data_IF_896175489070
#
_entry.id   IF_896175489070
#
_cell.length_a   1.000
_cell.length_b   1.000
_cell.length_c   1.000
_cell.angle_alpha   90.00
_cell.angle_beta   90.00
_cell.angle_gamma   90.00
#
_symmetry.space_group_name_H-M   'P 1'
#
loop_
_entity.id
_entity.type
_entity.pdbx_description
1 polymer ?
#
# COMPACT_ATOMS: atom_id res chain seq x y z
N UNK A 1 13.23 9.41 -39.77
CA UNK A 1 13.91 9.42 -38.18
C UNK A 1 14.66 8.21 -37.80
N UNK A 2 15.80 8.63 -37.00
CA UNK A 2 16.80 7.27 -36.75
C UNK A 2 15.80 7.34 -35.66
N UNK A 3 15.37 5.34 -35.30
CA UNK A 3 14.75 5.26 -33.82
C UNK A 3 15.69 3.90 -33.56
N UNK A 4 15.55 3.72 -32.33
CA UNK A 4 16.33 3.14 -31.33
C UNK A 4 16.23 2.02 -31.80
N UNK A 5 17.00 0.62 -31.05
CA UNK A 5 16.86 -0.65 -32.03
C UNK A 5 16.61 -1.26 -30.61
N UNK A 6 16.06 -2.61 -30.18
CA UNK A 6 15.56 -3.44 -29.31
C UNK A 6 17.10 -3.29 -28.32
N UNK A 7 18.14 -3.91 -28.72
CA UNK A 7 19.43 -3.78 -27.92
C UNK A 7 19.90 -2.53 -27.32
N UNK A 8 19.31 -1.22 -27.81
CA UNK A 8 19.24 0.03 -27.30
C UNK A 8 18.57 -0.05 -26.30
N UNK A 9 17.34 -0.51 -26.29
CA UNK A 9 16.26 -0.37 -25.56
C UNK A 9 16.09 -0.76 -24.18
N UNK A 10 16.78 -2.33 -24.67
CA UNK A 10 17.71 -3.06 -23.34
C UNK A 10 18.80 -2.25 -22.43
N UNK A 11 19.75 -1.83 -23.39
CA UNK A 11 20.61 -1.34 -22.56
C UNK A 11 20.04 0.13 -21.82
N UNK A 12 19.66 0.69 -21.89
CA UNK A 12 17.86 2.01 -21.56
C UNK A 12 17.75 1.41 -20.22
N UNK A 13 17.05 -0.06 -20.32
CA UNK A 13 16.65 -1.13 -19.02
C UNK A 13 17.52 -1.20 -17.73
N UNK A 14 19.06 -1.85 -18.64
CA UNK A 14 20.41 -1.71 -17.61
C UNK A 14 20.69 -0.38 -16.83
N UNK A 15 20.96 0.38 -17.78
CA UNK A 15 21.12 1.88 -17.31
C UNK A 15 20.01 2.68 -16.10
N UNK A 16 19.41 2.02 -16.22
CA UNK A 16 18.17 2.72 -15.12
C UNK A 16 18.21 1.99 -14.18
N UNK A 17 18.34 0.58 -14.31
CA UNK A 17 18.55 -0.31 -12.97
C UNK A 17 19.85 -0.18 -12.16
N UNK A 18 21.01 0.22 -13.15
CA UNK A 18 21.94 0.57 -12.61
C UNK A 18 21.84 1.81 -11.72
N UNK A 19 21.64 2.52 -12.18
CA UNK A 19 21.33 4.07 -11.14
C UNK A 19 19.87 3.79 -10.40
N UNK A 20 20.28 2.71 -9.59
CA UNK A 20 18.97 3.08 -8.36
C UNK A 20 17.28 2.89 -8.63
N UNK A 21 16.85 2.63 -10.08
CA UNK A 21 16.11 2.51 -10.62
C UNK A 21 15.23 0.92 -10.52
N UNK A 22 14.46 0.73 -9.02
CA UNK A 22 14.42 -0.78 -8.79
C UNK A 22 12.97 -0.93 -9.36
N UNK A 23 12.35 -0.08 -9.37
CA UNK A 23 10.71 -0.49 -10.17
C UNK A 23 10.47 -0.72 -11.25
N UNK A 24 10.35 -2.07 -12.14
CA UNK A 24 10.04 -2.11 -13.46
C UNK A 24 9.12 -1.30 -14.05
N UNK A 25 7.64 -0.77 -13.78
CA UNK A 25 6.91 0.20 -14.09
C UNK A 25 7.63 1.27 -13.92
N UNK A 26 8.77 2.00 -13.12
CA UNK A 26 9.00 3.85 -13.20
C UNK A 26 10.60 3.16 -14.35
N UNK A 27 10.98 1.80 -14.68
CA UNK A 27 11.62 1.63 -15.57
C UNK A 27 11.54 1.98 -16.80
N UNK A 28 10.25 1.20 -17.31
CA UNK A 28 9.48 1.44 -18.46
C UNK A 28 9.18 2.73 -18.90
N UNK A 29 8.58 3.84 -17.76
CA UNK A 29 8.46 5.25 -18.25
C UNK A 29 9.85 6.05 -18.36
N UNK A 30 11.36 5.24 -17.32
CA UNK A 30 12.11 6.31 -17.83
C UNK A 30 12.96 6.21 -19.08
N UNK A 31 12.78 5.05 -19.37
CA UNK A 31 12.89 4.11 -20.86
C UNK A 31 12.56 4.75 -22.18
N UNK A 32 11.46 4.99 -21.94
CA UNK A 32 10.48 5.80 -22.64
C UNK A 32 11.15 6.93 -22.57
N UNK A 33 11.20 8.20 -21.59
CA UNK A 33 11.33 9.35 -21.63
C UNK A 33 12.45 9.00 -22.07
N UNK A 34 13.35 8.36 -21.81
CA UNK A 34 14.91 8.58 -22.32
C UNK A 34 15.23 8.14 -23.90
N UNK A 35 14.48 7.43 -24.38
CA UNK A 35 14.23 6.84 -25.50
C UNK A 35 13.68 8.00 -26.23
N UNK A 36 12.35 8.67 -26.31
CA UNK A 36 12.11 9.99 -26.88
C UNK A 36 13.05 10.84 -26.70
N UNK A 37 13.81 11.45 -25.68
CA UNK A 37 14.79 12.25 -25.83
C UNK A 37 16.26 12.08 -27.01
N UNK A 38 16.70 10.48 -26.62
CA UNK A 38 17.79 9.97 -27.54
C UNK A 38 17.37 10.62 -28.90
N UNK A 39 16.15 10.11 -28.92
CA UNK A 39 15.09 10.29 -30.50
C UNK A 39 15.17 11.74 -31.26
N UNK A 40 14.79 12.60 -30.07
CA UNK A 40 14.98 13.82 -30.69
C UNK A 40 16.07 14.73 -30.67
N UNK A 41 17.10 14.19 -29.80
CA UNK A 41 18.74 14.85 -30.27
C UNK A 41 18.82 14.27 -31.39
N UNK A 42 18.17 13.10 -31.96
CA UNK A 42 18.85 12.55 -33.16
C UNK A 42 18.33 13.61 -34.42
N UNK A 43 16.85 14.10 -34.24
CA UNK A 43 16.49 14.75 -35.37
C UNK A 43 17.17 16.21 -35.63
N UNK A 44 17.44 16.38 -34.45
CA UNK A 44 18.32 17.63 -34.66
C UNK A 44 19.67 17.56 -35.26
N UNK A 45 20.48 16.68 -34.26
CA UNK A 45 22.08 16.11 -35.11
C UNK A 45 21.65 14.61 -35.36
N UNK A 46 21.61 14.15 -36.39
CA UNK A 46 21.86 12.12 -36.40
C UNK A 46 23.26 11.82 -36.36
N UNK A 47 24.44 12.52 -36.13
CA UNK A 47 25.51 12.18 -35.97
C UNK A 47 25.90 11.87 -34.30
N UNK A 48 25.24 12.42 -33.63
CA UNK A 48 25.55 11.75 -32.47
C UNK A 48 25.32 10.46 -32.12
N UNK A 49 26.33 9.74 -31.27
CA UNK A 49 26.23 8.42 -30.64
C UNK A 49 25.27 8.43 -29.72
N UNK A 50 24.60 6.90 -29.39
CA UNK A 50 23.82 6.59 -28.60
C UNK A 50 24.64 7.00 -27.11
N UNK A 51 25.57 6.49 -26.78
CA UNK A 51 26.07 6.68 -25.62
C UNK A 51 26.01 8.67 -25.22
N UNK A 52 27.06 8.92 -25.49
CA UNK A 52 26.92 10.35 -25.79
C UNK A 52 25.70 11.08 -25.45
N UNK A 53 24.57 10.42 -26.35
CA UNK A 53 23.48 11.33 -25.90
C UNK A 53 22.65 10.58 -24.48
N UNK A 54 23.07 9.46 -24.03
CA UNK A 54 22.24 8.70 -23.01
C UNK A 54 22.37 9.57 -22.16
N UNK A 55 24.53 9.74 -21.77
CA UNK A 55 25.06 10.64 -20.53
C UNK A 55 24.51 11.80 -20.56
N UNK A 56 24.57 12.70 -21.45
CA UNK A 56 23.86 13.91 -21.56
C UNK A 56 22.42 14.31 -20.98
N UNK A 57 21.50 13.14 -21.49
CA UNK A 57 20.46 13.61 -20.96
C UNK A 57 20.17 12.84 -19.55
N UNK A 58 21.33 12.01 -19.02
CA UNK A 58 20.96 11.87 -18.17
C UNK A 58 21.62 12.78 -17.14
N UNK A 59 22.56 13.67 -17.14
CA UNK A 59 23.35 14.28 -16.58
C UNK A 59 22.27 15.93 -16.56
N UNK A 60 21.33 15.94 -17.06
CA UNK A 60 20.23 16.66 -17.01
C UNK A 60 18.97 16.44 -15.83
N UNK A 61 19.29 15.07 -15.13
CA UNK A 61 18.31 14.86 -13.67
C UNK A 61 19.74 15.39 -12.39
N UNK A 62 20.72 16.04 -12.55
CA UNK A 62 21.62 16.34 -11.63
C UNK A 62 22.08 15.52 -11.21
N UNK A 63 22.45 15.69 -9.55
CA UNK A 63 23.36 15.15 -8.55
C UNK A 63 22.86 13.74 -8.57
N UNK A 64 21.61 13.88 -7.86
CA UNK A 64 20.55 12.78 -7.00
C UNK A 64 20.34 12.28 -8.15
N UNK A 65 20.69 12.10 -9.64
CA UNK A 65 19.78 11.05 -10.65
C UNK A 65 18.68 10.84 -10.95
N UNK A 66 18.10 9.88 -11.15
CA UNK A 66 16.69 9.33 -10.76
C UNK A 66 15.66 9.74 -9.71
N UNK A 67 16.60 9.65 -8.62
CA UNK A 67 16.01 9.81 -7.33
C UNK A 67 15.15 10.48 -6.97
N UNK A 68 15.53 11.78 -7.51
CA UNK A 68 13.89 12.50 -7.02
C UNK A 68 12.55 11.76 -7.93
N UNK A 69 12.97 11.57 -9.24
CA UNK A 69 11.77 10.89 -10.05
C UNK A 69 11.44 10.03 -9.89
N UNK A 70 12.01 9.10 -9.10
CA UNK A 70 11.24 7.82 -8.46
C UNK A 70 10.36 8.24 -7.14
N UNK A 71 11.24 8.96 -6.39
CA UNK A 71 10.21 9.59 -4.95
C UNK A 71 8.92 10.14 -5.91
N UNK A 72 9.16 11.38 -6.61
CA UNK A 72 7.32 11.78 -7.38
C UNK A 72 6.77 10.75 -7.70
N UNK A 73 7.46 9.95 -8.34
CA UNK A 73 6.20 8.78 -8.85
C UNK A 73 6.02 8.04 -7.78
N UNK A 74 6.81 7.50 -6.80
CA UNK A 74 6.18 7.38 -5.46
C UNK A 74 4.96 7.71 -5.07
N UNK A 75 5.31 9.13 -4.60
CA UNK A 75 4.46 9.71 -3.94
C UNK A 75 3.28 10.08 -4.89
N UNK A 76 3.58 10.17 -6.28
CA UNK A 76 1.76 10.39 -7.05
C UNK A 76 0.54 9.26 -6.81
N UNK A 77 1.70 7.90 -6.73
CA UNK A 77 1.06 6.62 -6.68
C UNK A 77 0.57 6.48 -5.44
N UNK A 78 1.23 6.87 -4.40
CA UNK A 78 0.36 6.94 -2.82
C UNK A 78 -0.78 7.86 -2.62
N UNK A 79 -0.50 8.99 -3.41
CA UNK A 79 -1.64 10.33 -3.38
C UNK A 79 -2.93 9.51 -4.47
N UNK A 80 -2.44 8.89 -5.22
CA UNK A 80 -3.48 7.95 -6.25
C UNK A 80 -4.27 7.05 -5.60
N UNK A 81 -3.47 6.17 -5.11
CA UNK A 81 -4.30 4.89 -4.07
C UNK A 81 -5.14 5.43 -2.90
N UNK A 82 -4.26 6.35 -1.90
CA UNK A 82 -4.59 7.16 -1.08
C UNK A 82 -6.34 7.94 -1.33
N UNK A 83 -6.14 8.49 -2.39
CA UNK A 83 -7.17 9.11 -3.53
C UNK A 83 -8.39 8.37 -3.40
N UNK A 84 -8.40 6.95 -4.29
CA UNK A 84 -8.98 5.76 -4.35
C UNK A 84 -9.65 5.09 -3.50
N UNK A 85 -8.73 5.12 -2.13
CA UNK A 85 -9.40 4.54 -1.13
C UNK A 85 -9.89 5.55 -0.36
N UNK A 86 -9.81 6.78 0.17
CA UNK A 86 -10.82 6.87 0.80
C UNK A 86 -12.03 7.78 -0.02
N UNK A 87 -12.35 7.54 -1.35
CA UNK A 87 -13.52 7.61 -2.13
C UNK A 87 -14.23 6.42 -2.13
N UNK A 88 -13.53 4.82 -1.69
CA UNK A 88 -14.02 3.44 -1.43
C UNK A 88 -15.03 3.86 -0.07
N UNK A 89 -14.43 4.10 0.70
CA UNK A 89 -14.64 4.51 2.08
C UNK A 89 -15.34 5.22 2.45
N UNK A 90 -15.86 6.63 2.11
CA UNK A 90 -16.68 7.26 2.00
C UNK A 90 -17.48 7.11 0.68
N UNK A 91 -17.70 6.28 -0.03
CA UNK A 91 -18.85 5.49 -0.84
C UNK A 91 -19.29 4.31 0.35
N UNK A 92 -18.64 3.77 1.18
CA UNK A 92 -19.24 2.67 2.35
C UNK A 92 -20.08 3.23 3.27
N UNK A 93 -19.74 4.64 3.90
CA UNK A 93 -20.79 5.58 5.03
C UNK A 93 -22.03 6.15 4.31
N UNK A 94 -23.22 5.65 3.97
CA UNK A 94 -24.28 5.71 3.45
C UNK A 94 -25.06 6.64 4.66
N UNK A 95 -25.80 7.24 5.12
CA UNK A 95 -27.01 7.28 6.75
C UNK A 95 -27.26 5.88 6.98
N UNK A 96 -27.83 4.57 6.32
CA UNK A 96 -28.47 3.83 6.91
C UNK A 96 -26.97 3.18 7.93
N UNK A 97 -25.92 2.82 6.89
CA UNK A 97 -24.95 2.35 7.44
C UNK A 97 -24.39 2.71 8.56
N UNK A 98 -24.44 4.40 8.85
CA UNK A 98 -23.96 4.81 10.07
C UNK A 98 -24.90 5.01 11.02
N UNK A 99 -26.10 4.97 10.58
CA UNK A 99 -27.30 4.89 11.73
C UNK A 99 -26.92 3.54 12.25
N UNK A 100 -26.45 2.16 11.52
CA UNK A 100 -26.61 0.63 12.09
C UNK A 100 -25.24 0.83 12.88
N UNK A 101 -24.59 1.11 12.43
CA UNK A 101 -22.80 1.33 13.44
C UNK A 101 -23.22 1.95 14.53
N UNK A 102 -23.73 2.86 14.90
CA UNK A 102 -24.58 3.52 16.35
C UNK A 102 -24.78 2.60 16.80
N UNK A 103 -26.08 1.90 16.29
CA UNK A 103 -27.18 1.03 16.95
C UNK A 103 -26.12 -0.13 17.18
N UNK A 104 -25.42 -0.44 16.47
CA UNK A 104 -24.38 -1.56 16.86
C UNK A 104 -23.48 -1.24 18.10
N UNK A 105 -23.32 0.12 18.29
CA UNK A 105 -22.31 0.33 19.23
C UNK A 105 -23.09 0.39 20.72
N UNK A 106 -24.24 0.62 20.72
CA UNK A 106 -25.20 1.32 21.93
C UNK A 106 -25.30 -0.23 22.39
N UNK A 107 -25.38 -1.35 21.34
CA UNK A 107 -25.93 -3.01 21.74
C UNK A 107 -24.38 -3.34 22.33
N UNK A 108 -23.72 -3.46 21.19
CA UNK A 108 -22.41 -4.17 22.32
C UNK A 108 -21.66 -3.40 23.80
N UNK A 109 -22.16 -1.65 23.45
CA UNK A 109 -21.73 -0.90 25.31
C UNK A 109 -22.95 -1.94 25.67
N UNK A 110 -23.98 -1.95 25.66
CA UNK A 110 -24.91 -2.68 26.62
C UNK A 110 -24.86 -3.75 27.09
N UNK A 111 -24.36 -4.90 25.95
CA UNK A 111 -23.96 -6.08 26.42
C UNK A 111 -22.40 -6.42 27.46
N UNK A 112 -21.62 -5.21 26.84
CA UNK A 112 -20.49 -5.62 28.06
C UNK A 112 -20.74 -4.68 29.35
N UNK A 113 -21.80 -4.13 29.76
CA UNK A 113 -21.64 -3.03 30.66
C UNK A 113 -22.56 -4.37 31.66
N UNK A 114 -23.24 -5.37 30.83
CA UNK A 114 -24.25 -5.90 31.71
C UNK A 114 -23.35 -7.36 32.04
N UNK A 115 -22.31 -7.92 31.14
CA UNK A 115 -21.84 -8.77 31.95
C UNK A 115 -20.49 -8.40 32.43
N UNK A 116 -19.86 -7.76 32.76
CA UNK A 116 -18.93 -7.19 33.04
C UNK A 116 -17.25 -7.84 32.84
N UNK A 117 -16.88 -8.22 34.07
CA UNK A 117 -15.40 -8.92 33.69
C UNK A 117 -15.53 -9.77 32.28
N UNK A 118 -17.11 -10.70 32.52
CA UNK A 118 -16.29 -11.82 31.49
C UNK A 118 -16.69 -11.13 30.30
N UNK A 119 -17.61 -10.38 29.80
CA UNK A 119 -17.74 -9.87 28.26
C UNK A 119 -16.76 -8.60 28.40
N UNK A 120 -15.83 -8.04 28.89
CA UNK A 120 -14.68 -7.49 28.93
C UNK A 120 -13.29 -8.50 28.27
N UNK A 121 -13.51 -9.58 28.99
CA UNK A 121 -12.58 -10.59 28.71
C UNK A 121 -12.48 -11.45 27.17
N UNK A 122 -14.18 -11.17 27.02
CA UNK A 122 -14.70 -12.25 25.51
C UNK A 122 -14.00 -11.17 24.46
N UNK A 123 -14.33 -9.40 24.53
CA UNK A 123 -14.32 -8.71 23.36
C UNK A 123 -12.60 -8.14 23.18
N UNK A 124 -11.72 -8.27 24.55
CA UNK A 124 -10.05 -8.27 24.74
C UNK A 124 -9.84 -9.37 23.53
N UNK A 125 -10.26 -10.57 24.02
CA UNK A 125 -10.34 -12.31 23.02
C UNK A 125 -10.11 -11.26 21.88
N UNK A 126 -11.59 -11.49 21.33
CA UNK A 126 -12.00 -11.12 20.40
C UNK A 126 -11.36 -10.14 19.51
N UNK A 127 -10.62 -9.16 20.20
CA UNK A 127 -9.47 -7.98 19.30
C UNK A 127 -8.24 -8.83 19.50
N UNK A 128 -7.60 -9.39 20.44
CA UNK A 128 -6.31 -9.64 19.74
C UNK A 128 -6.13 -11.18 19.01
N UNK A 129 -7.12 -12.00 19.03
CA UNK A 129 -7.87 -12.84 18.48
C UNK A 129 -7.66 -12.44 16.46
N UNK A 130 -8.55 -11.41 16.07
CA UNK A 130 -8.52 -10.95 15.35
C UNK A 130 -7.79 -10.04 14.71
N UNK A 131 -7.08 -9.26 15.48
CA UNK A 131 -5.86 -8.58 14.80
C UNK A 131 -4.48 -9.82 14.97
N UNK A 132 -4.21 -11.08 14.91
CA UNK A 132 -3.55 -12.11 14.68
C UNK A 132 -4.25 -12.56 13.69
N UNK A 133 -5.10 -12.68 13.16
CA UNK A 133 -5.98 -12.97 11.86
C UNK A 133 -5.49 -12.65 10.51
N UNK A 134 -5.41 -10.75 10.98
CA UNK A 134 -5.55 -9.99 10.23
C UNK A 134 -3.74 -10.15 9.84
N UNK A 135 -2.67 -9.90 10.82
CA UNK A 135 -1.61 -9.98 10.85
C UNK A 135 -0.94 -11.14 9.72
N UNK A 136 -1.48 -12.37 10.08
CA UNK A 136 -1.15 -13.56 9.07
C UNK A 136 -1.67 -13.12 8.11
N UNK A 137 -3.04 -13.12 7.49
CA UNK A 137 -3.15 -12.51 6.33
C UNK A 137 -2.38 -11.83 5.70
N UNK A 138 -1.91 -10.63 5.99
CA UNK A 138 -1.17 -9.67 5.60
C UNK A 138 0.13 -10.37 5.14
N UNK A 139 0.55 -11.15 6.31
CA UNK A 139 2.27 -11.35 6.23
C UNK A 139 2.21 -12.28 5.10
N UNK A 140 1.04 -13.44 4.80
CA UNK A 140 0.39 -13.99 3.86
C UNK A 140 0.43 -13.76 2.09
N UNK A 141 0.08 -12.39 2.29
CA UNK A 141 -0.40 -11.66 0.76
C UNK A 141 0.74 -11.37 0.78
N UNK A 142 2.30 -10.32 1.71
CA UNK A 142 3.57 -10.03 1.60
C UNK A 142 3.85 -10.88 0.54
N UNK A 143 3.95 -11.88 1.65
CA UNK A 143 5.08 -12.83 0.98
C UNK A 143 4.78 -13.42 -0.77
N UNK A 144 3.70 -13.66 -0.66
CA UNK A 144 2.57 -14.12 -2.12
C UNK A 144 3.41 -13.37 -2.73
N UNK A 145 3.08 -11.77 -3.10
CA UNK A 145 3.64 -10.58 -4.04
C UNK A 145 5.15 -10.99 -4.08
N UNK A 146 5.91 -11.01 -3.00
CA UNK A 146 7.41 -10.93 -3.21
C UNK A 146 7.91 -12.35 -4.00
N UNK A 147 7.22 -13.25 -3.34
CA UNK A 147 7.30 -15.00 -4.40
C UNK A 147 7.24 -14.57 -5.86
N UNK A 148 6.11 -13.97 -6.17
CA UNK A 148 5.47 -13.52 -7.98
C UNK A 148 6.54 -12.49 -8.19
N UNK A 149 7.19 -11.67 -7.71
CA UNK A 149 8.00 -10.93 -8.14
C UNK A 149 9.32 -11.29 -8.41
N UNK A 150 9.75 -12.16 -7.58
CA UNK A 150 10.88 -12.80 -7.61
C UNK A 150 10.88 -14.07 -9.07
N UNK A 151 9.73 -15.01 -9.34
CA UNK A 151 9.27 -15.14 -10.20
C UNK A 151 9.67 -14.36 -11.48
N UNK A 152 8.96 -13.13 -11.36
CA UNK A 152 8.89 -12.43 -12.43
C UNK A 152 10.79 -11.78 -12.76
N UNK A 153 11.42 -11.64 -11.83
CA UNK A 153 12.33 -10.87 -12.11
C UNK A 153 11.92 -9.26 -11.93
N UNK A 154 10.91 -8.63 -11.37
CA UNK A 154 10.46 -7.71 -11.50
C UNK A 154 9.72 -7.27 -10.02
N UNK A 155 10.05 -6.06 -9.83
CA UNK A 155 9.37 -5.32 -8.09
C UNK A 155 8.68 -4.06 -9.24
N UNK A 156 7.69 -4.58 -8.77
CA UNK A 156 6.55 -3.13 -9.00
C UNK A 156 6.21 -2.39 -8.04
N UNK A 157 6.35 -1.25 -8.23
CA UNK A 157 5.99 0.14 -7.34
C UNK A 157 4.43 -0.03 -6.59
N UNK A 158 3.71 0.05 -7.51
CA UNK A 158 2.15 -0.56 -6.81
C UNK A 158 2.16 -1.37 -5.26
N UNK A 159 3.00 -2.42 -6.20
CA UNK A 159 3.06 -3.55 -4.76
C UNK A 159 3.54 -3.14 -3.24
N UNK A 160 4.69 -1.96 -3.67
CA UNK A 160 5.10 -1.31 -2.27
C UNK A 160 4.10 -0.50 -1.96
N UNK A 161 3.03 -0.11 -2.01
CA UNK A 161 2.34 0.72 -1.75
C UNK A 161 1.28 0.06 -1.03
N UNK A 162 1.26 -0.95 -1.72
CA UNK A 162 -0.12 -2.25 -1.03
C UNK A 162 0.51 -3.05 0.31
N UNK A 163 1.88 -2.74 0.21
CA UNK A 163 2.50 -3.52 1.54
C UNK A 163 2.45 -2.83 2.66
N UNK A 164 2.61 -1.22 2.38
CA UNK A 164 2.41 -0.14 3.57
C UNK A 164 0.91 -0.30 3.74
N UNK A 165 -0.17 -0.19 2.60
CA UNK A 165 -1.45 -0.70 3.27
C UNK A 165 -1.55 -1.55 4.71
N UNK A 166 -1.09 -2.29 4.24
CA UNK A 166 -1.02 -3.48 5.41
C UNK A 166 0.00 -3.31 7.02
N UNK A 167 0.79 -2.88 6.41
CA UNK A 167 1.96 -2.38 7.33
C UNK A 167 1.15 -0.89 8.47
N UNK A 168 0.32 0.13 7.78
CA UNK A 168 -0.03 1.12 8.75
C UNK A 168 -0.70 0.77 9.51
N UNK A 169 -1.90 -0.31 9.43
CA UNK A 169 -2.68 -0.37 10.46
C UNK A 169 -1.81 -1.11 11.98
N UNK A 170 -1.30 -1.99 11.34
CA UNK A 170 -0.47 -2.39 12.53
C UNK A 170 0.71 -1.88 13.26
N UNK A 171 1.34 -1.17 12.54
CA UNK A 171 2.31 0.35 13.19
C UNK A 171 1.69 1.16 14.16
N UNK A 172 0.50 1.84 13.39
CA UNK A 172 -0.40 2.64 13.81
C UNK A 172 -1.19 2.39 15.34
N UNK A 173 -1.19 0.89 15.10
CA UNK A 173 -2.57 0.56 16.02
C UNK A 173 -1.77 -0.25 16.77
N UNK A 174 -0.15 -0.86 16.87
CA UNK A 174 0.53 -1.80 17.72
C UNK A 174 0.45 -1.57 19.18
N UNK A 175 0.70 -0.31 19.26
CA UNK A 175 0.52 0.60 20.78
C UNK A 175 -0.48 0.47 21.53
N UNK A 176 -1.77 0.65 20.94
CA UNK A 176 -3.00 0.13 21.51
C UNK A 176 -3.20 -1.40 21.76
N UNK A 177 -2.89 -2.22 20.65
CA UNK A 177 -2.81 -3.91 20.80
C UNK A 177 -1.89 -4.03 21.99
N UNK A 178 -0.65 -3.35 21.90
CA UNK A 178 -0.01 -3.60 23.17
C UNK A 178 -0.63 -3.46 24.34
N UNK A 179 -0.97 -2.26 24.79
CA UNK A 179 -1.69 -2.29 25.81
C UNK A 179 -2.93 -2.80 26.47
N UNK A 180 -3.45 -3.44 25.44
CA UNK A 180 -4.59 -4.61 25.51
C UNK A 180 -4.22 -5.75 25.98
N UNK A 181 -3.09 -6.19 25.30
CA UNK A 181 -2.16 -7.42 25.80
C UNK A 181 -1.82 -7.04 27.50
N UNK A 182 -1.81 -5.78 27.74
CA UNK A 182 -1.06 -6.07 29.16
C UNK A 182 -2.35 -5.79 29.73
N UNK A 183 -3.23 -5.57 29.73
CA UNK A 183 -4.47 -5.31 30.75
C UNK A 183 -5.02 -6.62 30.75
N UNK A 184 -5.19 -7.68 29.33
CA UNK A 184 -5.56 -9.15 29.71
C UNK A 184 -4.97 -9.70 30.87
N UNK A 185 -3.76 -9.35 31.18
CA UNK A 185 -3.25 -10.42 31.93
C UNK A 185 -3.02 -9.65 33.37
N UNK A 186 -3.92 -8.70 33.49
CA UNK A 186 -4.26 -7.69 35.08
C UNK A 186 -5.42 -8.85 35.66
N UNK A 187 -5.25 -9.30 36.74
CA UNK A 187 -6.02 -10.33 37.86
C UNK A 187 -7.40 -9.33 38.34
N UNK A 188 -7.53 -7.87 38.16
CA UNK A 188 -8.85 -7.55 38.24
C UNK A 188 -9.18 -6.11 37.22
N UNK A 189 -9.53 -6.76 35.92
CA UNK A 189 -10.25 -6.36 34.98
C UNK A 189 -11.63 -5.49 35.73
N UNK A 190 -11.52 -4.07 35.99
CA UNK A 190 -12.66 -3.42 36.37
C UNK A 190 -12.28 -1.87 35.35
N UNK A 191 -13.13 -2.06 34.35
CA UNK A 191 -12.11 -1.36 33.49
C UNK A 191 -13.43 -0.04 33.88
N UNK A 192 -12.71 1.27 34.00
CA UNK A 192 -13.96 2.15 34.52
C UNK A 192 -14.55 2.78 33.19
N UNK A 193 -15.98 3.16 33.58
CA UNK A 193 -17.12 3.21 32.40
C UNK A 193 -16.29 4.06 31.63
N UNK A 194 -15.57 5.02 31.56
CA UNK A 194 -14.92 5.54 30.43
C UNK A 194 -13.87 4.33 29.54
N UNK A 195 -13.53 3.53 30.35
CA UNK A 195 -12.69 2.29 29.45
C UNK A 195 -13.44 1.77 28.70
N UNK A 196 -14.87 1.19 29.47
CA UNK A 196 -15.75 0.37 28.53
C UNK A 196 -16.30 1.19 27.21
N UNK A 197 -16.78 2.54 27.60
CA UNK A 197 -17.01 3.23 25.82
C UNK A 197 -15.59 3.33 25.44
N UNK A 198 -14.70 3.48 25.46
CA UNK A 198 -13.02 3.54 24.97
C UNK A 198 -13.54 2.02 23.84
N UNK A 199 -13.48 0.58 25.01
CA UNK A 199 -13.23 -0.55 24.66
C UNK A 199 -14.69 -0.91 23.50
N UNK A 200 -15.69 -0.47 23.74
CA UNK A 200 -16.48 -0.93 22.77
C UNK A 200 -16.28 0.50 21.68
N UNK A 201 -15.99 1.20 21.22
CA UNK A 201 -15.56 1.99 20.39
C UNK A 201 -14.57 1.82 19.43
N UNK A 202 -13.56 1.25 19.96
CA UNK A 202 -12.27 0.72 19.32
C UNK A 202 -12.81 -0.94 18.58
N UNK A 203 -13.86 -1.57 19.56
CA UNK A 203 -14.10 -2.81 18.82
C UNK A 203 -14.89 -2.51 18.05
N UNK A 204 -15.69 -2.02 17.82
CA UNK A 204 -16.83 -1.69 16.60
C UNK A 204 -15.91 -0.97 15.45
N UNK A 205 -14.90 0.07 15.84
CA UNK A 205 -13.80 0.51 15.07
C UNK A 205 -13.37 -0.49 14.21
N UNK A 206 -12.60 -1.61 14.94
CA UNK A 206 -11.53 -2.33 14.56
C UNK A 206 -12.52 -3.21 13.58
N UNK A 207 -13.40 -4.02 13.73
CA UNK A 207 -14.29 -4.93 13.27
C UNK A 207 -14.98 -4.02 12.08
N UNK A 208 -15.07 -2.93 12.27
CA UNK A 208 -15.67 -2.05 10.77
C UNK A 208 -14.64 -1.48 9.48
N UNK A 209 -13.27 -1.49 10.25
CA UNK A 209 -12.31 -1.61 9.62
C UNK A 209 -12.17 -3.16 8.63
N UNK A 210 -12.12 -4.01 9.44
CA UNK A 210 -11.97 -5.12 9.07
C UNK A 210 -12.68 -5.49 8.33
N UNK A 211 -13.83 -5.52 8.64
CA UNK A 211 -14.85 -5.14 7.04
C UNK A 211 -14.90 -4.42 5.76
N UNK A 212 -14.46 -2.88 6.24
CA UNK A 212 -14.15 -2.38 5.11
C UNK A 212 -12.89 -2.63 4.23
N UNK A 213 -11.90 -3.11 5.03
CA UNK A 213 -10.61 -3.78 4.07
C UNK A 213 -10.96 -5.22 3.63
N UNK A 214 -11.43 -5.81 4.10
CA UNK A 214 -11.80 -7.25 3.19
C UNK A 214 -12.09 -6.93 1.87
N UNK A 215 -13.74 -6.39 1.89
CA UNK A 215 -14.45 -6.61 0.83
C UNK A 215 -14.33 -5.06 -0.19
N UNK A 216 -13.81 -3.84 0.33
CA UNK A 216 -13.50 -2.78 -0.85
C UNK A 216 -12.13 -2.81 -0.92
N UNK A 217 -11.26 -3.06 0.04
CA UNK A 217 -9.67 -2.35 -0.05
C UNK A 217 -8.86 -3.41 -0.70
N UNK A 218 -9.00 -4.74 -0.18
CA UNK A 218 -8.22 -5.50 -0.49
C UNK A 218 -8.34 -6.20 -2.12
N UNK A 219 -9.56 -6.29 -2.06
CA UNK A 219 -10.69 -6.21 -3.77
C UNK A 219 -9.56 -5.36 -4.98
N UNK A 220 -9.66 -4.43 -4.47
CA UNK A 220 -9.97 -3.32 -5.26
C UNK A 220 -8.23 -2.71 -5.28
N UNK A 221 -6.82 -3.30 -4.61
CA UNK A 221 -5.51 -3.28 -4.60
C UNK A 221 -5.31 -4.21 -5.75
N UNK A 222 -6.17 -5.51 -5.14
CA UNK A 222 -5.62 -7.08 -5.92
C UNK A 222 -5.79 -6.58 -7.52
N UNK A 223 -7.21 -5.60 -7.86
CA UNK A 223 -7.50 -5.36 -9.37
C UNK A 223 -6.61 -4.68 -9.88
N UNK A 224 -6.06 -3.25 -8.82
CA UNK A 224 -5.32 -2.30 -9.59
C UNK A 224 -3.74 -2.94 -9.85
N UNK A 225 -3.63 -3.85 -8.88
CA UNK A 225 -1.78 -4.71 -9.30
C UNK A 225 -2.24 -5.53 -10.48
N UNK A 226 -2.98 -6.40 -10.80
CA UNK A 226 -3.31 -6.75 -11.61
C UNK A 226 -3.19 -5.97 -13.80
N UNK A 227 -4.15 -4.67 -12.82
CA UNK A 227 -3.61 -4.09 -14.49
C UNK A 227 -2.81 -3.31 -14.81
N UNK A 228 -2.41 -2.33 -13.46
CA UNK A 228 -0.57 -2.66 -13.67
C UNK A 228 0.16 -3.62 -14.75
N UNK A 229 0.41 -4.96 -13.85
CA UNK A 229 1.20 -5.68 -14.62
C UNK A 229 0.50 -6.13 -15.94
N UNK A 230 -0.83 -6.55 -16.27
CA UNK A 230 -0.67 -6.40 -17.88
C UNK A 230 -0.71 -4.77 -18.74
N UNK A 231 -0.89 -4.05 -18.03
CA UNK A 231 -0.40 -3.35 -18.83
C UNK A 231 1.20 -2.26 -19.38
N UNK A 232 2.22 -3.03 -17.99
CA UNK A 232 3.87 -2.71 -18.55
C UNK A 232 3.85 -3.65 -19.05
N UNK A 233 3.14 -5.43 -19.21
CA UNK A 233 3.68 -6.44 -19.65
C UNK A 233 4.12 -6.40 -21.75
N UNK A 234 3.37 -5.53 -22.08
CA UNK A 234 2.63 -5.22 -23.36
C UNK A 234 3.89 -4.42 -23.70
N UNK A 235 5.17 -4.01 -23.36
CA UNK A 235 6.21 -3.08 -24.05
C UNK A 235 7.79 -3.62 -23.47
#
# INVERSE_FOLDING_TARGET
MKKLTQEQIDQLFVFTKKHYVEFYDVQVELVDHLANAIEAAWEVNPNLSFDETLQAEFKKFGIFGFTGLVEQKQNELHKHYNKMLWNEIKSFFTIPKIVLTALLFFLVYYILEKTGAIGETFALAALIISFIVFMFDGFRFIFKIKKEQKKQGKSWLLQSVAQQMFSIPTIGFGGVYFSMIGRFFEENLAVSNAGIYFLTAFLVMHFLFIFVFYNLIKPSLVKSIKETEKRYQTI
#
